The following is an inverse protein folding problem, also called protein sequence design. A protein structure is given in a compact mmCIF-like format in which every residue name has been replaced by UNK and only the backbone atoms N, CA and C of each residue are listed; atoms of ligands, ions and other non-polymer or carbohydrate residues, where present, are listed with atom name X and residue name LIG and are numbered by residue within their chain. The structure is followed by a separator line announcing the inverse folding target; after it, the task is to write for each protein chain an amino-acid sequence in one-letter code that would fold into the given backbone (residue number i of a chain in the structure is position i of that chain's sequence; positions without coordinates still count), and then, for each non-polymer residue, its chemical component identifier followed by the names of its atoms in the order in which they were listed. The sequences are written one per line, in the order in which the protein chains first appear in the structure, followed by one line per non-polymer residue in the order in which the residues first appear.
data_IF_724219017364
#
_entry.id   IF_724219017364
#
_cell.length_a   1.000
_cell.length_b   1.000
_cell.length_c   1.000
_cell.angle_alpha   90.00
_cell.angle_beta   90.00
_cell.angle_gamma   90.00
#
_symmetry.space_group_name_H-M   'P 1'
#
loop_
_entity.id
_entity.type
_entity.pdbx_description
1 polymer ?
#
# COMPACT_ATOMS: atom_id res chain seq x y z
N UNK A 1 -5.53 11.78 0.84
CA UNK A 1 -5.99 12.14 1.64
C UNK A 1 -6.30 14.11 1.17
N UNK A 2 -7.49 14.42 1.05
CA UNK A 2 -7.24 15.59 0.56
C UNK A 2 -7.18 16.66 1.72
N UNK A 3 -6.15 18.13 1.56
CA UNK A 3 -5.86 18.98 2.00
C UNK A 3 -7.32 19.99 2.06
N UNK A 4 -8.40 19.49 1.66
CA UNK A 4 -9.61 20.16 1.32
C UNK A 4 -10.40 20.06 2.95
N UNK A 5 -9.99 18.87 3.41
CA UNK A 5 -10.86 18.86 5.32
C UNK A 5 -10.60 20.09 6.22
N UNK A 6 -8.79 19.89 6.73
CA UNK A 6 -8.65 20.80 7.62
C UNK A 6 -8.99 22.63 7.49
N UNK A 7 -8.72 22.91 6.61
CA UNK A 7 -8.49 24.30 5.96
C UNK A 7 -10.28 24.66 6.29
N UNK A 8 -11.11 23.79 5.03
CA UNK A 8 -12.79 23.67 5.48
C UNK A 8 -13.16 23.40 6.60
N UNK A 9 -12.68 22.64 7.76
CA UNK A 9 -13.14 22.30 9.15
C UNK A 9 -12.94 23.36 9.59
N UNK A 10 -11.77 24.36 9.73
CA UNK A 10 -11.14 25.21 10.52
C UNK A 10 -12.29 26.87 10.03
N UNK A 11 -12.15 26.79 8.70
CA UNK A 11 -12.93 27.96 8.37
C UNK A 11 -14.43 27.85 9.06
N UNK A 12 -15.16 26.76 8.68
CA UNK A 12 -16.28 26.64 9.36
C UNK A 12 -16.91 26.79 11.02
N UNK A 13 -15.69 26.39 11.81
CA UNK A 13 -15.87 26.51 12.85
C UNK A 13 -15.51 28.03 13.41
N UNK A 14 -14.24 28.61 12.80
CA UNK A 14 -13.66 29.78 13.64
C UNK A 14 -13.78 31.44 12.76
N UNK A 15 -14.30 31.08 11.44
CA UNK A 15 -14.28 32.18 10.71
C UNK A 15 -15.68 32.75 10.20
N UNK A 16 -16.36 33.61 10.85
CA UNK A 16 -17.32 34.53 10.49
C UNK A 16 -16.78 35.64 10.37
N UNK A 17 -15.75 35.86 9.80
CA UNK A 17 -15.49 37.45 9.65
C UNK A 17 -14.41 37.30 8.14
N UNK A 18 -15.09 37.69 7.43
CA UNK A 18 -13.88 37.45 6.01
C UNK A 18 -12.41 38.07 6.50
N UNK A 19 -11.92 39.18 6.89
CA UNK A 19 -11.30 39.78 7.30
C UNK A 19 -10.05 38.45 8.30
N UNK A 20 -10.40 37.47 8.80
CA UNK A 20 -9.79 36.25 9.06
C UNK A 20 -9.47 35.61 8.38
N UNK A 21 -10.84 35.03 7.19
CA UNK A 21 -10.24 34.57 6.39
C UNK A 21 -8.79 34.79 5.74
N UNK A 22 -8.50 35.86 5.33
CA UNK A 22 -7.30 35.83 5.06
C UNK A 22 -6.24 35.82 5.92
N UNK A 23 -6.09 36.53 6.72
CA UNK A 23 -5.22 36.52 7.96
C UNK A 23 -4.86 34.87 8.19
N UNK A 24 -6.03 33.68 8.36
CA UNK A 24 -5.93 33.11 8.68
C UNK A 24 -5.13 31.90 7.18
N UNK A 25 -5.18 32.35 5.79
CA UNK A 25 -4.92 31.38 4.83
C UNK A 25 -3.29 31.83 4.70
N UNK A 26 -3.11 33.40 5.26
CA UNK A 26 -1.48 33.93 5.65
C UNK A 26 -0.66 33.09 6.22
N UNK A 27 -1.43 32.36 7.25
CA UNK A 27 -0.99 31.92 8.36
C UNK A 27 -0.89 30.86 7.87
N UNK A 28 -1.87 29.74 7.28
CA UNK A 28 -1.56 28.69 7.18
C UNK A 28 -0.53 28.50 5.95
N UNK A 29 -0.20 29.63 4.92
CA UNK A 29 0.94 29.61 3.93
C UNK A 29 2.25 29.58 5.22
N UNK A 30 2.33 30.07 5.91
CA UNK A 30 3.26 30.40 6.78
C UNK A 30 3.55 29.56 7.86
N UNK A 31 2.66 28.69 8.00
CA UNK A 31 2.71 27.17 9.00
C UNK A 31 3.26 26.19 7.90
N UNK A 32 2.83 26.24 6.61
CA UNK A 32 3.39 24.72 5.98
C UNK A 32 5.16 24.83 5.60
N UNK A 33 5.52 24.44 6.08
CA UNK A 33 6.66 23.90 5.51
C UNK A 33 6.85 23.44 4.32
N UNK A 34 7.03 23.45 3.59
CA UNK A 34 7.37 23.10 2.09
C UNK A 34 8.55 21.64 2.27
N UNK A 35 9.48 22.40 2.88
CA UNK A 35 10.88 21.51 3.24
C UNK A 35 10.04 20.33 3.66
N UNK A 36 9.63 20.56 4.80
CA UNK A 36 9.13 19.20 5.63
C UNK A 36 7.74 19.02 4.47
N UNK A 37 7.01 19.12 3.88
CA UNK A 37 5.91 17.96 2.91
C UNK A 37 6.65 17.86 1.95
N UNK A 38 7.77 18.39 1.61
CA UNK A 38 8.72 17.31 0.37
C UNK A 38 9.10 16.19 1.04
N UNK A 39 10.09 16.45 2.18
CA UNK A 39 10.31 15.22 3.06
C UNK A 39 9.28 14.06 3.48
N UNK A 40 8.14 14.45 4.07
CA UNK A 40 7.14 13.54 4.01
C UNK A 40 6.60 12.95 2.62
N UNK A 41 6.61 13.47 1.69
CA UNK A 41 6.26 12.72 0.67
C UNK A 41 7.39 11.62 -0.02
N UNK A 42 8.50 11.95 0.10
CA UNK A 42 9.69 11.36 0.13
C UNK A 42 9.64 10.12 0.90
N UNK A 43 9.83 10.38 2.72
CA UNK A 43 9.31 8.74 3.13
C UNK A 43 8.22 8.36 3.22
N UNK A 44 7.33 8.64 2.28
CA UNK A 44 5.99 8.16 2.29
C UNK A 44 5.98 7.14 0.75
N UNK A 45 6.94 7.71 0.09
CA UNK A 45 7.37 6.59 -1.68
C UNK A 45 8.46 5.72 -0.90
N UNK A 46 9.51 5.84 -0.07
CA UNK A 46 10.26 5.25 0.11
C UNK A 46 9.30 4.03 1.32
N UNK A 47 8.70 4.14 2.15
CA UNK A 47 7.84 3.37 3.02
C UNK A 47 7.15 2.45 1.89
N UNK A 48 6.82 3.32 1.19
CA UNK A 48 5.15 2.28 0.02
C UNK A 48 6.38 1.55 -0.97
N UNK A 49 7.45 2.11 -1.37
CA UNK A 49 8.23 1.18 -2.34
C UNK A 49 8.85 -0.43 -1.14
N UNK A 50 9.48 -0.05 0.06
CA UNK A 50 9.71 -0.84 0.71
C UNK A 50 8.80 -1.68 1.60
N UNK A 51 7.53 -1.85 1.37
CA UNK A 51 6.26 -2.54 1.72
C UNK A 51 5.81 -3.19 0.14
N UNK A 52 5.78 -2.18 -0.72
CA UNK A 52 5.37 -3.65 -1.44
C UNK A 52 7.06 -4.63 -2.71
N UNK A 53 8.26 -4.17 -2.44
CA UNK A 53 9.06 -4.70 -2.45
C UNK A 53 8.85 -6.48 -1.59
N UNK A 54 8.95 -5.79 -0.58
CA UNK A 54 8.62 -7.12 0.80
C UNK A 54 7.60 -7.97 0.51
N UNK A 55 6.41 -7.44 0.00
CA UNK A 55 5.37 -8.33 -0.13
C UNK A 55 5.39 -9.18 -1.59
N UNK A 56 5.68 -8.18 -2.45
CA UNK A 56 6.46 -9.03 -3.83
C UNK A 56 7.43 -9.85 -3.63
N UNK A 57 8.50 -10.13 -3.26
CA UNK A 57 9.22 -11.03 -2.62
C UNK A 57 8.60 -12.39 -2.11
N UNK A 58 7.94 -11.88 -0.90
CA UNK A 58 6.94 -13.07 -0.20
C UNK A 58 5.97 -13.89 -1.56
N UNK A 59 5.35 -13.35 -1.88
CA UNK A 59 3.94 -13.34 -3.32
C UNK A 59 5.51 -14.24 -4.09
N UNK A 60 6.58 -13.96 -4.69
CA UNK A 60 7.29 -14.84 -5.43
C UNK A 60 7.82 -15.88 -4.96
N UNK A 61 8.26 -15.69 -4.07
CA UNK A 61 8.99 -16.99 -3.22
C UNK A 61 7.67 -18.16 -2.84
N UNK A 62 6.55 -17.92 -2.34
CA UNK A 62 5.38 -18.95 -2.34
C UNK A 62 4.77 -19.60 -3.79
N UNK A 63 5.11 -18.55 -4.74
CA UNK A 63 4.90 -19.07 -6.42
C UNK A 63 5.57 -19.82 -6.76
N UNK A 64 6.81 -19.67 -6.83
CA UNK A 64 8.02 -20.63 -7.02
C UNK A 64 8.34 -21.82 -6.41
N UNK A 65 8.01 -21.50 -4.87
CA UNK A 65 7.98 -23.13 -3.89
C UNK A 65 6.47 -24.08 -4.66
N UNK A 66 5.14 -23.17 -4.86
CA UNK A 66 4.49 -23.98 -5.31
C UNK A 66 5.20 -24.58 -7.00
N UNK A 67 5.90 -23.78 -7.69
CA UNK A 67 5.93 -24.52 -9.19
C UNK A 67 7.09 -25.39 -9.03
N UNK A 68 8.03 -25.52 -8.07
CA UNK A 68 8.77 -26.38 -7.91
C UNK A 68 8.17 -27.84 -7.33
N UNK A 69 7.31 -27.75 -6.60
CA UNK A 69 7.27 -28.59 -6.12
C UNK A 69 5.88 -29.46 -7.06
N UNK A 70 4.60 -28.91 -8.12
CA UNK A 70 4.09 -29.11 -8.76
C UNK A 70 4.51 -29.45 -10.17
N UNK A 71 5.61 -29.02 -10.59
CA UNK A 71 6.15 -29.86 -11.66
C UNK A 71 7.70 -30.57 -11.82
N UNK A 72 8.15 -30.15 -10.47
CA UNK A 72 9.47 -31.09 -10.69
C UNK A 72 9.34 -32.49 -9.39
N UNK A 73 8.48 -31.50 -8.38
CA UNK A 73 8.03 -33.18 -7.40
C UNK A 73 6.93 -33.71 -7.68
N UNK A 74 5.83 -33.26 -8.48
CA UNK A 74 4.90 -33.69 -9.12
C UNK A 74 3.57 -33.96 -7.97
N UNK A 75 3.91 -33.18 -6.90
CA UNK A 75 3.12 -33.36 -5.79
C UNK A 75 1.76 -32.65 -6.21
N UNK A 76 0.53 -33.63 -5.57
CA UNK A 76 -1.08 -32.37 -5.99
C UNK A 76 -0.96 -31.44 -4.92
N UNK A 77 -1.90 -30.93 -5.36
CA UNK A 77 -2.65 -29.51 -5.07
C UNK A 77 -3.01 -29.46 -3.30
N UNK A 78 -3.66 -30.23 -2.85
CA UNK A 78 -3.57 -30.87 -1.44
C UNK A 78 -2.63 -30.67 -0.71
N UNK A 79 -1.49 -32.22 -1.49
CA UNK A 79 -0.40 -32.15 -0.42
C UNK A 79 0.87 -30.71 -0.39
N UNK A 80 0.77 -30.09 -1.38
CA UNK A 80 1.09 -28.69 -1.34
C UNK A 80 0.61 -27.81 -0.29
N UNK A 81 -0.54 -27.65 -0.57
CA UNK A 81 -1.55 -26.70 0.35
C UNK A 81 -1.25 -27.28 2.20
N UNK A 82 -1.26 -28.27 2.06
CA UNK A 82 -0.79 -28.82 3.60
C UNK A 82 0.71 -28.76 4.03
N UNK A 83 1.65 -28.79 3.18
CA UNK A 83 3.60 -28.52 3.54
C UNK A 83 3.30 -27.06 3.46
N UNK A 84 2.80 -26.09 2.71
CA UNK A 84 2.82 -24.73 2.98
C UNK A 84 2.03 -23.79 3.57
N UNK A 85 1.16 -24.92 4.04
CA UNK A 85 0.15 -24.62 5.45
C UNK A 85 -0.84 -23.22 4.37
N UNK A 86 -1.08 -23.34 3.03
CA UNK A 86 -2.01 -22.43 2.52
C UNK A 86 -3.59 -22.81 1.91
N UNK A 87 -4.32 -22.55 1.81
CA UNK A 87 -5.85 -23.12 0.83
C UNK A 87 -5.44 -23.42 0.11
N UNK A 88 -5.93 -24.46 -0.54
CA UNK A 88 -5.97 -25.21 -1.61
C UNK A 88 -6.13 -24.50 -2.62
N UNK A 89 -6.99 -23.29 -2.34
CA UNK A 89 -7.61 -22.77 -3.91
C UNK A 89 -6.70 -21.36 -3.81
N UNK A 90 -5.70 -21.08 -3.35
CA UNK A 90 -4.39 -20.76 -3.62
C UNK A 90 -3.58 -21.09 -4.30
N UNK A 91 -3.36 -22.33 -4.26
CA UNK A 91 -2.27 -23.32 -5.16
C UNK A 91 -2.72 -23.31 -6.19
N UNK A 92 -4.01 -23.85 -6.35
CA UNK A 92 -4.70 -24.20 -7.53
C UNK A 92 -5.01 -22.59 -8.70
N UNK A 93 -5.14 -21.47 -8.03
CA UNK A 93 -4.72 -19.99 -8.51
C UNK A 93 -3.43 -19.68 -9.09
N UNK A 94 -2.22 -20.35 -8.40
CA UNK A 94 -1.13 -20.00 -8.78
C UNK A 94 -0.92 -20.68 -9.95
N UNK A 95 -1.05 -22.32 -9.95
CA UNK A 95 -1.18 -23.44 -10.75
C UNK A 95 -1.53 -22.90 -12.03
N UNK A 96 -2.43 -22.33 -12.18
CA UNK A 96 -3.87 -21.84 -13.48
C UNK A 96 -3.64 -20.79 -14.12
N UNK A 97 -2.72 -19.57 -12.74
CA UNK A 97 -2.42 -18.35 -14.02
C UNK A 97 -0.92 -18.52 -14.50
N UNK A 98 -0.17 -19.50 -14.15
CA UNK A 98 1.13 -19.13 -14.31
C UNK A 98 1.68 -20.46 -15.11
N UNK A 99 0.78 -21.40 -15.24
CA UNK A 99 1.04 -22.34 -15.95
C UNK A 99 0.46 -22.72 -17.35
N UNK A 100 -0.89 -21.97 -17.43
CA UNK A 100 -1.70 -22.01 -18.44
C UNK A 100 -2.66 -23.27 -18.53
N UNK A 101 -2.63 -23.94 -17.06
CA UNK A 101 -2.87 -25.45 -17.10
C UNK A 101 -4.78 -24.86 -16.88
#
# INVERSE_FOLDING_TARGET
MDNTNLSQYLSRKFLQNSLLEEGVFDMIKTLYDPVLAQKSKEEGIKEGMKEGMKEGMKRGEIRGKIKVMYIDMKMNTKEISKKLKIPVEKVEDVIKNELNL
#
